data_IF_283181514228
#
_entry.id   IF_283181514228
#
_cell.length_a   1.000
_cell.length_b   1.000
_cell.length_c   1.000
_cell.angle_alpha   90.00
_cell.angle_beta   90.00
_cell.angle_gamma   90.00
#
_symmetry.space_group_name_H-M   'P 1'
#
loop_
_entity.id
_entity.type
_entity.pdbx_description
1 polymer ?
#
# COMPACT_ATOMS: atom_id res chain seq x y z
N UNK A 1 9.16 38.04 0.87
CA UNK A 1 10.11 38.29 -0.11
C UNK A 1 8.80 37.35 -1.30
N UNK A 2 8.40 37.31 -1.61
CA UNK A 2 7.43 36.77 -3.02
C UNK A 2 8.60 36.49 -4.02
N UNK A 3 8.91 35.39 -4.47
CA UNK A 3 9.74 34.34 -5.27
C UNK A 3 8.99 34.60 -6.80
N UNK A 4 9.72 35.08 -8.07
CA UNK A 4 8.99 35.15 -9.15
C UNK A 4 8.42 33.74 -9.74
N UNK A 5 7.38 33.69 -10.03
CA UNK A 5 6.78 32.51 -10.32
C UNK A 5 6.86 32.12 -11.61
N UNK A 6 7.39 31.10 -12.26
CA UNK A 6 7.44 30.34 -13.16
C UNK A 6 6.41 30.45 -13.91
N UNK A 7 6.77 30.85 -15.70
CA UNK A 7 5.44 30.90 -16.90
C UNK A 7 4.84 29.47 -16.75
N UNK A 8 3.63 30.07 -17.00
CA UNK A 8 2.41 28.43 -17.47
C UNK A 8 3.17 27.73 -18.60
N UNK A 9 2.81 26.57 -18.78
CA UNK A 9 3.22 25.69 -19.79
C UNK A 9 2.26 25.98 -21.20
N UNK A 10 3.09 25.68 -22.07
CA UNK A 10 2.38 26.62 -23.58
C UNK A 10 1.27 25.22 -23.44
N UNK A 11 0.03 25.38 -23.78
CA UNK A 11 -1.29 25.07 -23.97
C UNK A 11 -1.15 23.44 -24.60
N UNK A 12 -0.45 22.95 -25.64
CA UNK A 12 -0.49 21.99 -26.58
C UNK A 12 1.02 20.89 -25.55
N UNK A 13 1.79 21.42 -24.61
CA UNK A 13 2.77 20.82 -24.21
C UNK A 13 1.71 20.18 -22.67
N UNK A 14 1.30 21.07 -22.01
CA UNK A 14 0.23 20.59 -20.83
C UNK A 14 -0.85 19.39 -21.68
N UNK A 15 -1.56 19.37 -22.53
CA UNK A 15 -2.28 18.68 -23.36
C UNK A 15 -1.66 17.24 -23.45
N UNK A 16 -0.30 17.36 -24.26
CA UNK A 16 0.50 16.24 -24.27
C UNK A 16 0.88 15.49 -22.91
N UNK A 17 1.46 15.76 -21.68
CA UNK A 17 1.58 15.55 -20.75
C UNK A 17 0.66 14.70 -19.65
N UNK A 18 -0.53 15.17 -19.91
CA UNK A 18 -2.15 15.12 -19.76
C UNK A 18 -2.16 13.13 -20.01
N UNK A 19 -2.27 13.44 -21.54
CA UNK A 19 -2.57 12.23 -22.18
C UNK A 19 -1.62 11.03 -21.93
N UNK A 20 0.05 11.77 -21.61
CA UNK A 20 0.96 10.14 -20.93
C UNK A 20 0.71 10.61 -19.67
N UNK A 21 -0.10 11.16 -19.20
CA UNK A 21 0.10 10.76 -17.17
C UNK A 21 1.42 11.24 -17.03
N UNK A 22 2.11 12.15 -17.53
CA UNK A 22 3.34 13.01 -16.98
C UNK A 22 3.42 13.96 -16.04
N UNK A 23 2.51 13.74 -14.48
CA UNK A 23 2.21 14.50 -13.59
C UNK A 23 3.35 15.36 -12.85
N UNK A 24 4.78 14.55 -12.95
CA UNK A 24 6.36 14.99 -12.42
C UNK A 24 6.06 16.35 -13.25
N UNK A 25 6.69 15.40 -14.47
CA UNK A 25 7.51 16.52 -15.04
C UNK A 25 6.48 17.77 -15.56
N UNK A 26 5.24 17.95 -15.54
CA UNK A 26 4.18 18.63 -15.88
C UNK A 26 4.41 19.70 -14.33
N UNK A 27 4.95 18.79 -13.16
CA UNK A 27 4.95 20.11 -12.06
C UNK A 27 6.01 20.81 -12.58
N UNK A 28 7.11 20.10 -12.78
CA UNK A 28 8.92 20.56 -12.73
C UNK A 28 8.65 21.24 -13.91
N UNK A 29 8.33 21.31 -14.92
CA UNK A 29 8.33 21.74 -16.43
C UNK A 29 8.63 23.69 -16.55
N UNK A 30 7.41 24.20 -15.71
CA UNK A 30 7.61 25.30 -15.71
C UNK A 30 8.70 26.22 -15.58
N UNK A 31 9.41 25.93 -14.04
CA UNK A 31 10.72 26.48 -13.63
C UNK A 31 11.68 25.71 -14.46
N UNK A 32 11.87 24.84 -14.42
CA UNK A 32 12.63 24.39 -15.60
C UNK A 32 12.68 24.98 -16.83
N UNK A 33 11.93 24.46 -17.67
CA UNK A 33 11.66 25.72 -19.19
C UNK A 33 12.35 27.13 -19.16
N UNK A 34 12.14 27.78 -17.99
CA UNK A 34 11.89 29.11 -18.03
C UNK A 34 13.25 29.03 -17.16
N UNK A 35 14.18 28.28 -16.72
CA UNK A 35 15.66 28.43 -15.76
C UNK A 35 16.63 28.07 -17.22
N UNK A 36 16.20 27.21 -17.90
CA UNK A 36 16.53 26.64 -19.01
C UNK A 36 17.01 27.48 -20.33
N UNK A 37 15.98 28.52 -20.19
CA UNK A 37 16.13 29.49 -21.32
C UNK A 37 16.76 30.52 -20.53
N UNK A 38 16.90 30.99 -19.87
CA UNK A 38 17.26 31.81 -19.20
C UNK A 38 19.08 31.73 -19.35
N UNK A 39 19.00 30.73 -18.82
CA UNK A 39 20.65 30.38 -19.04
C UNK A 39 21.28 29.68 -20.21
N UNK A 40 20.24 29.44 -21.22
CA UNK A 40 20.39 28.56 -22.40
C UNK A 40 21.19 27.33 -22.68
N UNK A 41 20.24 26.58 -21.65
CA UNK A 41 20.64 25.09 -21.24
C UNK A 41 20.54 24.16 -22.86
N UNK A 42 21.16 23.28 -23.09
CA UNK A 42 21.15 22.30 -24.11
C UNK A 42 20.26 21.55 -24.42
N UNK A 43 19.20 21.17 -25.17
CA UNK A 43 18.22 21.04 -25.25
C UNK A 43 18.22 19.62 -24.84
N UNK A 44 19.29 18.55 -24.74
CA UNK A 44 19.25 17.26 -24.10
C UNK A 44 19.17 17.21 -22.69
N UNK A 45 20.06 18.62 -21.96
CA UNK A 45 19.57 18.47 -20.75
C UNK A 45 18.70 18.53 -20.11
N UNK A 46 18.03 19.97 -20.60
CA UNK A 46 16.25 19.66 -20.13
C UNK A 46 15.67 18.36 -20.49
N UNK A 47 15.73 17.91 -21.24
CA UNK A 47 14.97 16.38 -21.06
C UNK A 47 15.51 15.20 -20.81
N UNK A 48 16.61 15.53 -20.78
CA UNK A 48 17.20 14.67 -19.22
C UNK A 48 16.83 15.09 -17.99
N UNK A 49 16.59 16.25 -17.54
CA UNK A 49 16.00 16.52 -16.04
C UNK A 49 14.48 16.34 -16.29
N UNK A 50 13.83 16.66 -16.66
CA UNK A 50 12.71 16.40 -16.91
C UNK A 50 12.05 15.01 -17.04
N UNK A 51 12.75 14.26 -17.82
CA UNK A 51 12.67 12.73 -17.63
C UNK A 51 12.70 12.02 -16.27
N UNK A 52 14.31 12.61 -15.89
CA UNK A 52 14.59 11.85 -14.11
C UNK A 52 13.66 12.59 -13.06
N UNK A 53 13.04 14.06 -13.56
CA UNK A 53 12.24 14.44 -12.42
C UNK A 53 11.09 13.23 -12.55
N UNK A 54 10.31 12.92 -13.92
CA UNK A 54 9.47 12.16 -13.88
C UNK A 54 9.13 10.60 -13.48
N UNK A 55 10.98 9.84 -13.57
CA UNK A 55 11.58 8.63 -13.13
C UNK A 55 11.22 8.59 -11.40
N UNK A 56 11.60 9.98 -10.76
CA UNK A 56 12.01 10.35 -9.66
C UNK A 56 10.69 9.78 -9.12
N UNK A 57 9.86 10.72 -9.81
CA UNK A 57 8.30 10.68 -8.90
C UNK A 57 7.73 9.57 -8.92
N UNK A 58 8.19 8.88 -9.97
CA UNK A 58 6.88 7.81 -10.34
C UNK A 58 7.86 6.32 -9.56
N UNK A 59 8.69 6.54 -9.16
CA UNK A 59 9.77 5.79 -8.30
C UNK A 59 9.54 5.63 -6.62
N UNK A 60 8.92 7.46 -6.37
CA UNK A 60 8.72 7.71 -5.04
C UNK A 60 6.79 7.69 -4.73
N UNK A 61 6.31 7.15 -5.68
CA UNK A 61 4.46 6.75 -5.82
C UNK A 61 4.58 5.54 -5.70
N UNK A 62 5.53 4.85 -6.41
CA UNK A 62 5.80 2.89 -5.91
C UNK A 62 6.03 2.56 -5.08
N UNK A 63 7.18 3.72 -4.63
CA UNK A 63 7.66 3.08 -2.99
C UNK A 63 6.52 3.22 -1.78
N UNK A 64 6.08 4.67 -1.74
CA UNK A 64 4.99 5.17 -1.27
C UNK A 64 3.63 4.18 -1.68
N UNK A 65 3.40 3.31 -2.38
CA UNK A 65 2.39 2.40 -2.96
C UNK A 65 2.46 1.19 -1.93
N UNK A 66 3.84 0.74 -2.20
CA UNK A 66 4.23 0.02 -1.62
C UNK A 66 4.05 -0.30 0.33
N UNK A 67 4.80 0.83 0.29
CA UNK A 67 4.64 0.95 2.42
C UNK A 67 3.57 0.84 2.12
N UNK A 68 2.36 1.51 1.88
CA UNK A 68 0.79 1.52 2.41
C UNK A 68 0.39 0.48 2.25
N UNK A 69 1.13 -0.76 1.73
CA UNK A 69 0.18 -2.09 1.65
C UNK A 69 1.19 -3.28 2.17
N UNK A 70 2.39 -2.09 2.98
CA UNK A 70 3.63 -3.25 3.34
C UNK A 70 2.44 -4.12 4.77
N UNK A 71 3.28 -5.61 4.62
CA UNK A 71 2.98 -6.66 5.93
C UNK A 71 3.98 -5.83 6.86
N UNK A 72 3.37 -5.57 8.23
CA UNK A 72 3.77 -5.51 9.11
C UNK A 72 4.53 -6.16 9.84
N UNK A 73 3.77 -7.02 10.40
CA UNK A 73 4.06 -7.72 11.46
C UNK A 73 3.39 -9.19 10.78
N UNK A 74 3.92 -10.52 11.26
CA UNK A 74 2.91 -12.35 11.11
C UNK A 74 3.30 -12.54 12.65
N UNK A 75 2.23 -13.37 13.15
CA UNK A 75 2.25 -14.17 14.12
C UNK A 75 3.73 -15.14 13.81
N UNK A 76 3.86 -16.52 15.04
CA UNK A 76 4.74 -17.28 14.63
C UNK A 76 3.52 -18.27 14.42
N UNK A 77 3.85 -19.42 12.97
CA UNK A 77 3.43 -20.37 12.64
C UNK A 77 2.55 -21.28 13.58
N UNK A 78 1.20 -21.52 13.83
CA UNK A 78 0.97 -22.83 14.30
C UNK A 78 0.90 -24.71 13.47
N UNK A 79 0.80 -24.97 14.24
CA UNK A 79 0.73 -26.62 13.75
C UNK A 79 -0.58 -27.28 12.83
N UNK A 80 -0.93 -27.51 11.94
CA UNK A 80 -2.30 -28.04 11.33
C UNK A 80 -3.33 -26.87 11.32
N UNK A 81 -4.48 -27.39 10.79
CA UNK A 81 -5.30 -26.12 9.85
C UNK A 81 -5.95 -25.60 10.84
N UNK A 82 -5.43 -24.43 11.99
CA UNK A 82 -5.92 -23.97 12.68
C UNK A 82 -6.77 -22.56 12.22
N UNK A 83 -7.61 -22.32 12.52
CA UNK A 83 -8.77 -21.09 12.35
C UNK A 83 -8.22 -19.95 12.43
N UNK A 84 -8.27 -18.91 11.97
CA UNK A 84 -7.65 -17.76 11.92
C UNK A 84 -8.08 -16.99 13.42
N UNK A 85 -9.34 -17.02 13.83
CA UNK A 85 -9.85 -16.44 14.88
C UNK A 85 -8.94 -17.26 16.32
N UNK A 86 -9.02 -18.29 15.97
CA UNK A 86 -8.35 -19.65 16.98
C UNK A 86 -6.54 -18.99 17.36
N UNK A 87 -6.44 -18.90 16.02
CA UNK A 87 -4.51 -18.28 15.83
C UNK A 87 -4.59 -17.25 16.68
N UNK A 88 -5.15 -16.29 16.37
CA UNK A 88 -4.97 -14.94 17.18
C UNK A 88 -5.70 -14.88 18.63
N UNK A 89 -6.41 -15.82 19.11
CA UNK A 89 -6.49 -16.15 20.39
C UNK A 89 -5.22 -16.33 21.15
N UNK A 90 -4.96 -17.72 20.78
CA UNK A 90 -3.66 -18.32 20.67
C UNK A 90 -2.75 -17.50 21.07
N UNK A 91 -2.37 -16.56 20.11
CA UNK A 91 -1.54 -15.78 20.19
C UNK A 91 -1.81 -14.16 21.51
N UNK A 92 -3.12 -13.89 21.98
CA UNK A 92 -3.21 -13.37 22.63
C UNK A 92 -3.58 -11.86 22.26
N UNK A 93 -3.45 -12.05 20.87
CA UNK A 93 -3.31 -10.79 20.06
C UNK A 93 -4.98 -10.09 19.91
N UNK A 94 -6.23 -10.79 20.20
CA UNK A 94 -7.23 -9.99 20.29
C UNK A 94 -7.39 -8.77 21.77
N UNK A 95 -6.59 -9.84 22.69
CA UNK A 95 -6.43 -9.12 23.76
C UNK A 95 -5.50 -7.90 24.05
N UNK A 96 -4.84 -8.30 23.87
CA UNK A 96 -3.60 -6.69 23.03
C UNK A 96 -4.46 -6.04 22.74
N UNK A 97 -5.10 -6.28 21.78
CA UNK A 97 -5.43 -5.25 20.80
C UNK A 97 -6.32 -4.25 21.37
N UNK A 98 -7.10 -5.05 22.18
CA UNK A 98 -8.72 -4.34 23.14
C UNK A 98 -7.95 -3.71 24.20
N UNK A 99 -7.19 -3.96 24.85
CA UNK A 99 -5.93 -3.66 26.20
C UNK A 99 -5.78 -2.14 25.47
N UNK A 100 -4.67 -2.51 24.45
CA UNK A 100 -4.27 -0.92 23.47
C UNK A 100 -5.50 -0.25 23.34
N UNK A 101 -6.99 -0.59 23.17
CA UNK A 101 -7.87 0.40 22.79
C UNK A 101 -7.62 0.36 21.53
N UNK A 102 -7.20 -0.25 19.79
CA UNK A 102 -6.44 -0.33 19.19
C UNK A 102 -7.68 -1.05 17.98
N UNK A 103 -8.27 0.13 17.85
CA UNK A 103 -9.30 -0.58 16.90
C UNK A 103 -9.14 -1.30 15.45
N UNK A 104 -9.41 -2.52 15.13
CA UNK A 104 -8.59 -3.33 14.46
C UNK A 104 -9.87 -3.96 13.20
N UNK A 105 -9.49 -3.43 11.90
CA UNK A 105 -10.83 -4.21 10.71
C UNK A 105 -9.97 -5.65 10.58
N UNK A 106 -10.86 -6.53 10.95
CA UNK A 106 -10.96 -8.15 10.20
C UNK A 106 -11.50 -8.36 9.35
N UNK A 107 -11.82 -9.63 8.74
CA UNK A 107 -12.38 -10.24 7.86
C UNK A 107 -13.26 -11.18 8.70
N UNK A 108 -14.48 -11.90 7.77
CA UNK A 108 -15.45 -12.41 8.43
C UNK A 108 -14.85 -13.31 9.22
N UNK A 109 -13.80 -13.97 9.19
CA UNK A 109 -13.21 -15.55 9.94
C UNK A 109 -13.47 -15.30 10.92
N UNK A 110 -12.80 -13.67 11.86
CA UNK A 110 -12.88 -12.98 12.77
C UNK A 110 -14.44 -13.01 13.61
N UNK A 111 -15.45 -13.70 13.00
CA UNK A 111 -16.27 -12.99 13.53
C UNK A 111 -17.00 -13.78 14.83
N UNK A 112 -16.59 -12.85 15.95
CA UNK A 112 -16.86 -13.48 17.03
C UNK A 112 -15.52 -13.72 18.09
N UNK A 113 -15.02 -12.90 17.52
CA UNK A 113 -13.49 -12.26 18.05
C UNK A 113 -13.63 -10.85 19.49
N UNK A 114 -14.59 -10.09 19.36
CA UNK A 114 -15.71 -9.57 20.30
C UNK A 114 -14.08 -8.47 20.15
N UNK A 115 -14.25 -7.36 21.38
CA UNK A 115 -13.49 -6.57 21.86
C UNK A 115 -13.37 -5.58 20.91
N UNK A 116 -12.31 -4.83 20.77
CA UNK A 116 -11.23 -3.74 19.51
C UNK A 116 -11.58 -4.01 18.08
N UNK A 117 -11.89 -5.91 17.59
CA UNK A 117 -12.18 -6.33 16.40
C UNK A 117 -13.47 -5.86 15.69
N UNK A 118 -13.20 -5.12 14.58
CA UNK A 118 -14.29 -4.93 13.90
C UNK A 118 -14.57 -5.87 12.67
N UNK A 119 -15.94 -6.22 12.22
CA UNK A 119 -15.65 -7.68 11.20
C UNK A 119 -17.02 -6.99 10.49
N UNK A 120 -17.11 -7.16 9.33
CA UNK A 120 -18.70 -7.02 8.21
C UNK A 120 -19.81 -7.80 8.75
N UNK A 121 -21.00 -7.13 8.26
CA UNK A 121 -22.53 -7.49 8.56
C UNK A 121 -22.24 -8.66 7.66
N UNK A 122 -22.49 -10.26 7.97
CA UNK A 122 -22.70 -11.36 7.69
C UNK A 122 -24.45 -11.02 6.75
N UNK A 123 -24.44 -11.74 5.77
CA UNK A 123 -25.50 -12.19 4.81
C UNK A 123 -25.63 -11.71 3.35
N UNK A 124 -26.35 -12.03 2.31
CA UNK A 124 -26.55 -11.75 1.08
C UNK A 124 -26.51 -10.39 0.73
N UNK A 125 -25.82 -9.67 -0.29
CA UNK A 125 -26.09 -8.40 -0.59
C UNK A 125 -27.86 -7.40 -0.56
N UNK A 126 -28.47 -8.63 -1.27
CA UNK A 126 -29.92 -8.39 -1.23
C UNK A 126 -30.76 -8.18 -0.10
N UNK A 127 -30.25 -9.20 0.88
CA UNK A 127 -30.61 -8.99 2.23
C UNK A 127 -30.06 -8.61 3.35
N UNK A 128 -29.01 -7.79 3.13
CA UNK A 128 -28.60 -6.26 3.79
C UNK A 128 -29.14 -5.19 3.59
N UNK A 129 -29.26 -4.09 4.89
CA UNK A 129 -30.14 -2.63 4.51
C UNK A 129 -28.55 -1.89 3.73
N UNK A 130 -29.55 -0.79 3.45
CA UNK A 130 -28.49 0.01 2.98
C UNK A 130 -27.53 0.36 3.45
N UNK A 131 -27.73 0.84 4.99
CA UNK A 131 -26.63 1.09 5.99
C UNK A 131 -26.01 0.12 5.85
N UNK A 132 -26.18 -1.17 6.33
CA UNK A 132 -25.33 -2.32 6.21
C UNK A 132 -24.15 -2.71 4.97
N UNK A 133 -25.06 -2.45 3.77
CA UNK A 133 -24.13 -2.32 2.75
C UNK A 133 -23.02 -1.59 2.56
N UNK A 134 -23.53 -0.34 2.91
CA UNK A 134 -22.21 1.28 2.96
C UNK A 134 -21.66 0.70 3.52
N UNK A 135 -21.71 0.17 5.23
CA UNK A 135 -20.55 0.04 6.03
C UNK A 135 -20.03 -1.25 5.47
N UNK A 136 -20.25 -2.30 4.73
CA UNK A 136 -19.61 -3.37 3.64
C UNK A 136 -18.57 -3.30 3.10
N UNK A 137 -18.42 -1.90 2.63
CA UNK A 137 -18.31 -1.44 1.21
C UNK A 137 -16.93 -0.70 2.07
N UNK A 138 -17.11 -0.18 2.63
CA UNK A 138 -16.32 1.01 3.58
C UNK A 138 -15.33 0.07 4.33
N UNK A 139 -15.50 -0.97 5.14
CA UNK A 139 -14.60 -2.04 5.52
C UNK A 139 -14.13 -2.84 4.59
N UNK A 140 -14.88 -3.59 3.17
CA UNK A 140 -13.88 -3.60 1.90
C UNK A 140 -12.70 -3.22 1.77
N UNK A 141 -13.02 -1.45 1.62
CA UNK A 141 -11.72 -0.49 1.22
C UNK A 141 -10.90 -0.76 1.85
N UNK A 142 -10.93 -0.58 3.21
CA UNK A 142 -9.85 -1.11 4.33
C UNK A 142 -8.92 -2.56 4.67
N UNK A 143 -9.94 -3.54 4.23
CA UNK A 143 -9.28 -4.76 4.00
C UNK A 143 -8.79 -4.98 3.05
N UNK A 144 -8.92 -4.43 1.66
CA UNK A 144 -8.13 -4.24 0.28
C UNK A 144 -6.85 -4.12 0.44
N UNK A 145 -5.97 -3.17 1.43
CA UNK A 145 -4.76 -2.69 1.67
C UNK A 145 -4.47 -4.01 2.33
N UNK A 146 -4.87 -4.75 2.89
CA UNK A 146 -4.27 -5.88 4.28
C UNK A 146 -4.50 -7.08 3.08
N UNK A 147 -5.62 -7.32 2.12
CA UNK A 147 -5.51 -8.02 1.08
C UNK A 147 -4.50 -7.79 0.17
N UNK A 148 -3.92 -6.65 -0.22
CA UNK A 148 -2.76 -6.35 -1.43
C UNK A 148 -1.20 -6.70 -0.17
N UNK A 149 -1.01 -6.59 0.82
CA UNK A 149 0.06 -6.92 1.45
C UNK A 149 0.65 -8.40 1.72
N UNK A 150 -1.14 -9.53 1.82
CA UNK A 150 -1.13 -10.58 1.60
C UNK A 150 -0.70 -11.39 0.39
N UNK A 151 -1.39 -10.71 -0.46
CA UNK A 151 -1.19 -10.91 -2.07
C UNK A 151 0.39 -10.79 -2.43
N UNK A 152 1.36 -9.57 -1.97
CA UNK A 152 2.67 -9.63 -2.05
C UNK A 152 3.60 -10.52 -0.85
N UNK A 153 2.83 -10.84 -0.21
CA UNK A 153 3.59 -12.59 0.46
C UNK A 153 3.66 -13.51 -0.10
N UNK A 154 2.18 -13.60 -0.81
CA UNK A 154 2.10 -15.02 -1.82
C UNK A 154 2.84 -14.75 -3.32
N UNK A 155 2.89 -13.81 -3.51
CA UNK A 155 4.14 -13.55 -4.47
C UNK A 155 5.07 -14.42 -4.57
N UNK A 156 5.76 -14.78 -3.33
CA UNK A 156 6.83 -15.38 -2.87
C UNK A 156 6.48 -17.22 -3.61
N UNK A 157 7.51 -17.44 -4.56
CA UNK A 157 7.08 -19.14 -4.48
C UNK A 157 7.64 -19.87 -3.94
N UNK A 158 8.64 -19.31 -2.89
CA UNK A 158 9.27 -20.43 -1.60
C UNK A 158 7.65 -20.61 -0.59
N UNK A 159 7.12 -19.81 -0.46
CA UNK A 159 5.63 -19.92 0.37
C UNK A 159 4.69 -20.50 -0.19
N UNK A 160 4.71 -21.20 -1.90
CA UNK A 160 3.59 -21.63 -2.28
C UNK A 160 3.63 -23.30 -2.13
N UNK A 161 4.59 -23.88 -1.65
CA UNK A 161 4.73 -25.36 -1.55
C UNK A 161 6.19 -25.91 -0.39
N UNK A 162 5.79 -24.72 0.76
CA UNK A 162 6.45 -24.97 1.75
C UNK A 162 6.40 -26.00 2.71
N UNK A 163 6.82 -27.19 2.50
CA UNK A 163 7.00 -28.65 3.47
C UNK A 163 8.06 -28.52 4.90
N UNK A 164 8.04 -27.57 5.73
CA UNK A 164 8.92 -27.85 6.59
C UNK A 164 8.23 -27.59 8.06
N UNK A 165 9.17 -27.46 8.60
CA UNK A 165 8.05 -27.34 10.78
C UNK A 165 8.11 -25.81 10.77
N UNK A 166 6.69 -26.25 11.45
CA UNK A 166 6.13 -24.54 12.12
C UNK A 166 7.13 -23.40 12.41
N UNK A 167 8.32 -24.00 12.84
CA UNK A 167 9.09 -22.60 13.69
C UNK A 167 9.81 -22.13 12.58
N UNK A 168 10.48 -23.26 11.42
CA UNK A 168 10.84 -22.75 9.92
C UNK A 168 10.27 -21.95 9.47
N UNK A 169 8.49 -22.00 8.77
CA UNK A 169 8.19 -21.00 8.45
C UNK A 169 7.63 -20.12 9.13
N UNK A 170 8.21 -19.86 10.55
CA UNK A 170 7.91 -18.52 11.01
C UNK A 170 9.02 -17.58 10.70
N UNK A 171 10.25 -18.47 11.05
CA UNK A 171 11.73 -18.02 10.44
C UNK A 171 12.13 -17.38 8.67
N UNK A 172 11.24 -18.09 7.95
CA UNK A 172 11.19 -17.83 6.44
C UNK A 172 9.93 -16.77 6.58
N UNK A 173 8.79 -16.74 7.26
CA UNK A 173 8.19 -15.19 6.90
C UNK A 173 8.57 -14.38 7.58
N UNK A 174 9.28 -14.05 8.67
CA UNK A 174 9.89 -13.12 9.30
C UNK A 174 11.30 -12.60 8.14
N UNK A 175 11.52 -13.41 7.68
CA UNK A 175 13.05 -13.26 7.03
C UNK A 175 12.03 -12.16 5.46
N UNK A 176 11.12 -12.95 5.03
CA UNK A 176 10.71 -12.39 3.70
C UNK A 176 10.22 -11.31 4.42
N UNK A 177 9.26 -11.07 5.42
CA UNK A 177 9.08 -9.35 5.86
C UNK A 177 10.10 -8.15 5.79
N UNK A 178 11.16 -8.68 6.48
CA UNK A 178 12.35 -8.04 6.70
C UNK A 178 12.65 -8.11 5.07
N UNK A 179 13.11 -8.31 4.22
CA UNK A 179 13.13 -8.19 3.07
C UNK A 179 12.53 -7.38 2.07
N UNK A 180 11.03 -7.55 2.55
CA UNK A 180 9.88 -6.37 1.62
C UNK A 180 9.66 -5.07 2.61
N UNK A 181 10.20 -4.91 3.66
CA UNK A 181 10.47 -3.81 4.37
C UNK A 181 11.56 -3.01 3.88
N UNK A 182 12.49 -3.67 3.89
CA UNK A 182 13.91 -2.93 3.65
C UNK A 182 13.88 -2.75 1.97
N UNK A 183 13.16 -3.14 0.94
CA UNK A 183 12.96 -2.77 -0.38
C UNK A 183 12.36 -1.59 -0.41
N UNK A 184 11.19 -1.60 0.54
CA UNK A 184 10.07 -0.61 0.59
C UNK A 184 10.53 0.63 1.19
N UNK A 185 11.78 0.78 1.85
CA UNK A 185 12.48 1.66 2.42
C UNK A 185 13.60 2.26 1.31
#
# INVERSE_FOLDING_TARGET
MTFPQAPALPEELDKLMRRMRLPYMRKAAPDVLATARAQRWDPAEVLRLLISEEVTGRDAATRRLRRHSALLWASPALPGAVHDIKAARTHGIIDALTQAGVRTWADKGYQGARGAIRVPYRGRRSTLSAGKRAVNTSHARIRAVGEQANATLKSWRLLRKLRCSTTRITDIVKAVLALQLAAST
#
